data_IF_264122703604
#
_entry.id   IF_264122703604
#
_cell.length_a   1.000
_cell.length_b   1.000
_cell.length_c   1.000
_cell.angle_alpha   90.00
_cell.angle_beta   90.00
_cell.angle_gamma   90.00
#
_symmetry.space_group_name_H-M   'P 1'
#
loop_
_entity.id
_entity.type
_entity.pdbx_description
1 polymer ?
#
# COMPACT_ATOMS: atom_id res chain seq x y z
N UNK A 1 0.78 21.71 0.81
CA UNK A 1 2.14 21.92 0.51
C UNK A 1 2.88 21.67 0.70
N UNK A 2 3.82 20.75 0.05
CA UNK A 2 4.66 20.10 0.77
C UNK A 2 5.98 21.51 0.77
N UNK A 3 7.42 21.11 1.58
CA UNK A 3 8.08 22.06 1.21
C UNK A 3 8.94 22.05 -0.01
N UNK A 4 9.25 21.15 -1.06
CA UNK A 4 9.65 21.23 -1.87
C UNK A 4 8.88 21.48 -2.72
N UNK A 5 7.96 21.88 -3.03
CA UNK A 5 6.36 22.39 -3.78
C UNK A 5 6.31 24.07 -3.05
N UNK A 6 6.58 23.84 -2.12
CA UNK A 6 6.76 25.22 -2.01
C UNK A 6 7.93 26.35 -2.44
N UNK A 7 8.74 25.21 -2.49
CA UNK A 7 10.30 25.85 -3.06
C UNK A 7 10.18 25.89 -4.20
N UNK A 8 9.76 25.57 -5.23
CA UNK A 8 9.15 25.02 -6.45
C UNK A 8 8.95 26.36 -7.30
N UNK A 9 7.32 26.80 -6.25
CA UNK A 9 6.61 27.49 -7.16
C UNK A 9 6.84 29.31 -6.27
N UNK A 10 8.56 29.42 -5.93
CA UNK A 10 8.34 30.74 -5.28
C UNK A 10 8.56 31.49 -6.80
N UNK A 11 8.10 32.65 -7.02
CA UNK A 11 8.51 33.53 -8.11
C UNK A 11 8.81 34.75 -8.01
N UNK A 12 9.25 35.34 -6.52
CA UNK A 12 9.70 36.32 -6.38
C UNK A 12 10.85 35.89 -4.80
N UNK A 13 11.65 36.44 -4.89
CA UNK A 13 12.80 35.84 -3.88
C UNK A 13 12.94 34.39 -3.37
N UNK A 14 13.23 33.56 -4.26
CA UNK A 14 13.71 32.20 -4.72
C UNK A 14 14.68 31.68 -4.02
N UNK A 15 14.50 30.87 -3.32
CA UNK A 15 15.12 29.97 -2.22
C UNK A 15 16.14 29.56 -3.35
N UNK A 16 17.46 30.02 -2.85
CA UNK A 16 18.64 29.60 -3.60
C UNK A 16 19.65 29.12 -2.88
N UNK A 17 19.58 29.02 -1.80
CA UNK A 17 20.26 27.86 -0.72
C UNK A 17 20.29 26.60 -0.55
N UNK A 18 21.37 26.05 -1.08
CA UNK A 18 21.68 24.67 -2.40
C UNK A 18 21.08 23.73 -0.68
N UNK A 19 21.92 24.11 0.85
CA UNK A 19 20.99 23.22 1.92
C UNK A 19 19.92 22.91 1.91
N UNK A 20 18.58 24.43 1.86
CA UNK A 20 17.64 24.03 1.93
C UNK A 20 17.17 23.45 0.97
N UNK A 21 17.70 23.14 -0.05
CA UNK A 21 17.20 22.63 -1.60
C UNK A 21 17.14 21.25 -1.45
N UNK A 22 18.62 20.76 -1.15
CA UNK A 22 18.70 19.57 -0.75
C UNK A 22 18.07 18.80 0.27
N UNK A 23 17.93 19.85 1.45
CA UNK A 23 17.54 19.50 2.36
C UNK A 23 15.64 18.69 2.21
N UNK A 24 14.93 20.17 1.52
CA UNK A 24 13.72 19.59 0.89
C UNK A 24 13.50 17.94 -0.17
N UNK A 25 14.12 17.95 -0.94
CA UNK A 25 14.82 16.73 -1.56
C UNK A 25 15.12 15.43 -0.82
N UNK A 26 15.70 15.46 -0.28
CA UNK A 26 15.95 14.17 0.92
C UNK A 26 14.64 13.72 1.27
N UNK A 27 13.87 14.76 2.08
CA UNK A 27 13.09 14.83 2.79
C UNK A 27 11.52 14.17 1.66
N UNK A 28 11.67 14.37 0.42
CA UNK A 28 10.95 13.92 -0.73
C UNK A 28 11.18 12.36 -1.09
N UNK A 29 12.55 11.85 -1.03
CA UNK A 29 13.20 11.45 -1.19
C UNK A 29 12.72 10.19 -0.06
N UNK A 30 12.92 10.61 1.10
CA UNK A 30 12.80 9.77 1.90
C UNK A 30 11.54 9.06 2.44
N UNK A 31 10.46 10.07 2.34
CA UNK A 31 9.05 9.53 2.42
C UNK A 31 8.76 8.69 0.91
N UNK A 32 8.96 9.15 0.03
CA UNK A 32 9.50 7.53 -1.47
C UNK A 32 9.64 6.88 -0.59
N UNK A 33 10.48 6.48 -0.31
CA UNK A 33 11.59 5.22 -0.09
C UNK A 33 10.63 4.32 0.96
N UNK A 34 9.92 5.12 2.05
CA UNK A 34 8.90 4.69 3.03
C UNK A 34 7.50 4.13 2.80
N UNK A 35 7.18 4.81 1.68
CA UNK A 35 5.97 3.93 1.05
C UNK A 35 6.18 2.58 1.01
N UNK A 36 5.34 2.07 1.92
CA UNK A 36 5.61 0.19 2.29
C UNK A 36 4.04 0.10 2.09
N UNK A 37 3.06 0.01 0.77
CA UNK A 37 1.96 -0.39 0.48
C UNK A 37 2.49 -1.97 -0.10
N UNK A 38 3.41 -1.84 -1.31
CA UNK A 38 2.82 -3.86 -1.76
C UNK A 38 3.42 -4.56 -0.32
N UNK A 39 4.11 -4.00 1.13
CA UNK A 39 4.55 -5.20 1.87
C UNK A 39 3.44 -5.41 1.96
N UNK A 40 2.52 -4.61 2.49
CA UNK A 40 1.41 -4.38 3.80
C UNK A 40 0.38 -5.10 2.73
N UNK A 41 0.33 -4.77 1.60
CA UNK A 41 -0.60 -5.80 0.27
C UNK A 41 -0.19 -7.16 0.25
N UNK A 42 0.94 -7.21 0.75
CA UNK A 42 1.66 -9.10 0.81
C UNK A 42 1.10 -9.26 2.07
N UNK A 43 1.06 -8.95 3.11
CA UNK A 43 1.02 -9.33 4.28
C UNK A 43 -0.39 -9.75 4.62
N UNK A 44 -1.24 -8.89 3.73
CA UNK A 44 -2.98 -8.90 4.25
C UNK A 44 -3.05 -9.78 2.94
N UNK A 45 -2.88 -10.19 2.20
CA UNK A 45 -2.60 -11.32 1.25
C UNK A 45 -2.54 -12.57 1.88
N UNK A 46 -1.46 -12.72 2.93
CA UNK A 46 -1.05 -14.19 3.20
C UNK A 46 -2.21 -14.22 4.58
N UNK A 47 -2.69 -12.96 5.22
CA UNK A 47 -3.60 -13.43 6.31
C UNK A 47 -4.85 -13.39 5.49
N UNK A 48 -5.71 -13.04 4.95
CA UNK A 48 -5.89 -13.82 4.25
C UNK A 48 -6.37 -15.00 3.47
N UNK A 49 -5.32 -15.26 3.15
CA UNK A 49 -5.35 -16.90 2.60
C UNK A 49 -5.17 -18.01 3.91
N UNK A 50 -4.65 -17.55 5.02
CA UNK A 50 -4.57 -18.34 6.14
C UNK A 50 -6.43 -18.38 6.78
N UNK A 51 -6.64 -16.95 6.83
CA UNK A 51 -8.25 -17.18 7.33
C UNK A 51 -8.95 -18.33 6.65
N UNK A 52 -9.12 -18.14 5.53
CA UNK A 52 -9.41 -18.96 4.25
C UNK A 52 -9.18 -20.39 4.36
N UNK A 53 -8.07 -20.34 4.61
CA UNK A 53 -7.68 -21.82 5.34
C UNK A 53 -8.32 -22.33 6.26
N UNK A 54 -8.17 -21.80 7.21
CA UNK A 54 -8.93 -22.22 8.73
C UNK A 54 -10.66 -22.47 8.08
N UNK A 55 -11.26 -22.10 7.35
CA UNK A 55 -12.97 -22.13 7.24
C UNK A 55 -13.34 -23.40 7.05
N UNK A 56 -13.57 -23.54 8.13
CA UNK A 56 -14.18 -25.39 8.20
C UNK A 56 -15.62 -25.89 7.69
N UNK A 57 -16.66 -24.79 7.38
CA UNK A 57 -17.79 -24.59 6.31
C UNK A 57 -17.42 -24.73 4.96
N UNK A 58 -16.07 -24.45 4.63
CA UNK A 58 -16.03 -24.25 3.16
C UNK A 58 -15.09 -26.22 2.57
N UNK A 59 -15.51 -26.05 1.56
CA UNK A 59 -14.77 -27.32 1.00
C UNK A 59 -13.49 -26.62 -0.01
N UNK A 60 -12.72 -27.70 -0.14
CA UNK A 60 -11.53 -27.29 -1.09
C UNK A 60 -11.26 -26.43 -2.20
N UNK A 61 -11.93 -26.50 -2.88
CA UNK A 61 -12.38 -26.21 -4.07
C UNK A 61 -12.80 -24.82 -4.17
N UNK A 62 -13.63 -24.16 -3.22
CA UNK A 62 -14.12 -22.92 -2.52
C UNK A 62 -12.77 -22.22 -2.20
N UNK A 63 -12.14 -22.77 -1.40
CA UNK A 63 -10.81 -22.08 -0.17
C UNK A 63 -9.96 -21.90 -1.67
N UNK A 64 -9.94 -23.06 -2.48
CA UNK A 64 -8.60 -22.57 -3.90
C UNK A 64 -8.92 -21.52 -4.32
N UNK A 65 -10.69 -21.40 -4.97
CA UNK A 65 -10.93 -20.47 -5.88
C UNK A 65 -10.78 -18.84 -5.06
N UNK A 66 -11.09 -18.59 -3.83
CA UNK A 66 -10.79 -17.82 -2.95
C UNK A 66 -9.45 -17.39 -2.67
N UNK A 67 -8.48 -17.93 -2.56
CA UNK A 67 -7.23 -18.13 -2.31
C UNK A 67 -6.61 -17.43 -3.60
N UNK A 68 -7.21 -17.81 -4.63
CA UNK A 68 -6.78 -17.27 -6.42
C UNK A 68 -7.12 -15.78 -6.33
N UNK A 69 -8.46 -15.51 -5.93
CA UNK A 69 -9.24 -14.14 -5.92
C UNK A 69 -8.08 -13.68 -5.08
N UNK A 70 -7.73 -13.55 -3.98
CA UNK A 70 -6.74 -12.77 -2.97
C UNK A 70 -5.51 -12.44 -3.58
N UNK A 71 -4.96 -13.84 -4.17
CA UNK A 71 -3.33 -13.49 -4.87
C UNK A 71 -3.79 -12.61 -6.20
N UNK A 72 -4.81 -12.59 -6.94
CA UNK A 72 -5.01 -11.57 -8.02
C UNK A 72 -5.31 -10.43 -7.11
N UNK A 73 -6.17 -10.04 -5.85
CA UNK A 73 -6.04 -8.69 -5.62
C UNK A 73 -4.93 -7.54 -5.64
N UNK A 74 -5.74 -6.09 -6.16
CA UNK A 74 -4.58 -5.37 -6.80
C UNK A 74 -4.57 -4.34 -5.46
N UNK A 75 -5.58 -4.58 -4.46
CA UNK A 75 -5.50 -3.64 -3.20
C UNK A 75 -5.98 -4.28 -2.06
N UNK A 76 -5.28 -4.04 -0.86
CA UNK A 76 -5.64 -4.23 0.47
C UNK A 76 -7.76 -4.39 0.82
N UNK A 77 -8.03 -3.64 0.27
CA UNK A 77 -9.54 -3.19 0.12
C UNK A 77 -9.95 -4.67 -0.63
N UNK A 78 -9.81 -4.83 -1.93
CA UNK A 78 -10.35 -6.32 -2.41
C UNK A 78 -10.09 -7.61 -1.75
N UNK A 79 -8.52 -7.09 -0.99
CA UNK A 79 -8.72 -8.69 -0.02
C UNK A 79 -9.08 -8.95 0.86
N UNK A 80 -9.88 -8.08 1.76
CA UNK A 80 -10.55 -7.47 2.80
C UNK A 80 -11.89 -7.63 2.13
N UNK A 81 -12.90 -7.42 0.99
CA UNK A 81 -13.92 -8.29 0.65
C UNK A 81 -13.79 -9.40 -0.06
N UNK A 82 -12.76 -9.77 -0.38
CA UNK A 82 -12.70 -11.31 -0.73
C UNK A 82 -12.98 -12.00 0.57
N UNK A 83 -12.24 -11.79 1.76
CA UNK A 83 -12.40 -12.61 2.69
C UNK A 83 -13.70 -12.67 3.67
N UNK A 84 -14.57 -11.43 3.42
CA UNK A 84 -15.67 -11.24 3.52
C UNK A 84 -16.79 -11.86 3.10
N UNK A 85 -16.58 -12.12 1.80
CA UNK A 85 -17.45 -13.44 1.37
C UNK A 85 -17.37 -14.68 1.69
N UNK A 86 -16.33 -14.76 1.81
CA UNK A 86 -15.79 -15.72 3.14
C UNK A 86 -16.40 -16.70 3.92
N UNK A 87 -16.81 -15.30 4.66
CA UNK A 87 -17.27 -15.92 6.00
C UNK A 87 -18.55 -15.14 6.24
N UNK A 88 -19.19 -15.15 5.00
CA UNK A 88 -20.95 -14.61 5.01
C UNK A 88 -21.42 -16.27 4.45
#
# INVERSE_FOLDING_TARGET
MSQAEGIINQTTNPTLNPDEITRALTQVTDAKNGLNGEAKLATEKQNAKDAVSGMTHLNDAQKQALKGQIDQSPEIATVNQVKQTATS
#
